data_IF_804615266442
#
_entry.id   IF_804615266442
#
_cell.length_a   1.000
_cell.length_b   1.000
_cell.length_c   1.000
_cell.angle_alpha   90.00
_cell.angle_beta   90.00
_cell.angle_gamma   90.00
#
_symmetry.space_group_name_H-M   'P 1'
#
loop_
_entity.id
_entity.type
_entity.pdbx_description
1 polymer ?
#
# COMPACT_ATOMS: atom_id res chain seq x y z
N UNK A 1 18.76 -54.85 53.10
CA UNK A 1 20.09 -54.05 53.57
C UNK A 1 20.33 -53.34 52.35
N UNK A 2 19.96 -52.06 52.45
CA UNK A 2 20.08 -51.35 51.21
C UNK A 2 18.71 -50.21 50.87
N UNK A 3 18.93 -49.01 50.93
CA UNK A 3 17.75 -48.44 51.34
C UNK A 3 16.47 -47.82 50.00
N UNK A 4 15.57 -46.97 51.04
CA UNK A 4 14.00 -46.35 50.47
C UNK A 4 15.22 -44.92 50.28
N UNK A 5 14.96 -44.65 49.20
CA UNK A 5 15.62 -43.09 48.18
C UNK A 5 14.20 -42.09 48.07
N UNK A 6 13.56 -41.74 48.95
CA UNK A 6 12.70 -40.60 48.29
C UNK A 6 12.76 -39.62 47.30
N UNK A 7 12.59 -39.28 46.64
CA UNK A 7 12.96 -38.13 45.77
C UNK A 7 11.90 -37.19 45.43
N UNK A 8 11.51 -36.30 46.31
CA UNK A 8 10.75 -35.25 46.22
C UNK A 8 10.56 -34.82 44.69
N UNK A 9 9.21 -34.42 44.45
CA UNK A 9 8.30 -33.60 43.45
C UNK A 9 8.93 -32.18 43.77
N UNK A 10 9.93 -31.79 42.48
CA UNK A 10 10.25 -30.39 42.22
C UNK A 10 9.22 -30.27 40.38
N UNK A 11 7.78 -29.91 41.20
CA UNK A 11 7.03 -28.97 39.64
C UNK A 11 7.51 -27.93 39.96
N UNK A 12 8.74 -27.85 39.56
CA UNK A 12 9.01 -26.24 38.76
C UNK A 12 7.61 -25.77 37.45
N UNK A 13 6.76 -25.37 38.23
CA UNK A 13 5.45 -24.63 37.24
C UNK A 13 6.52 -23.70 36.31
N UNK A 14 6.96 -24.29 35.08
CA UNK A 14 6.91 -23.30 34.06
C UNK A 14 6.02 -22.50 34.44
N UNK A 15 6.56 -20.98 34.12
CA UNK A 15 5.44 -19.81 33.48
C UNK A 15 5.43 -20.09 31.91
N UNK A 16 4.17 -20.01 31.51
CA UNK A 16 4.06 -20.21 30.26
C UNK A 16 4.80 -19.42 29.78
N UNK A 17 5.72 -19.57 28.48
CA UNK A 17 6.32 -18.47 28.12
C UNK A 17 6.20 -17.32 27.20
N UNK A 18 6.18 -15.98 27.52
CA UNK A 18 5.99 -14.91 26.36
C UNK A 18 5.59 -14.98 25.13
N UNK A 19 4.50 -15.64 25.29
CA UNK A 19 4.55 -16.51 23.21
C UNK A 19 2.52 -15.80 22.93
N UNK A 20 2.42 -14.87 23.88
CA UNK A 20 0.99 -13.90 23.77
C UNK A 20 0.51 -12.82 23.12
N UNK A 21 1.73 -12.15 23.07
CA UNK A 21 1.53 -10.77 22.51
C UNK A 21 2.02 -10.38 21.31
N UNK A 22 3.06 -10.60 20.81
CA UNK A 22 3.97 -10.73 19.71
C UNK A 22 2.99 -11.26 18.40
N UNK A 23 2.78 -12.62 18.82
CA UNK A 23 1.49 -13.48 17.72
C UNK A 23 0.45 -12.67 18.43
N UNK A 24 0.03 -11.87 18.83
CA UNK A 24 -1.79 -11.47 18.85
C UNK A 24 -1.66 -9.81 18.02
N UNK A 25 -0.31 -9.04 17.86
CA UNK A 25 -0.08 -7.98 17.07
C UNK A 25 0.17 -8.38 15.57
N UNK A 26 0.67 -9.56 15.47
CA UNK A 26 0.76 -9.70 14.11
C UNK A 26 -0.14 -10.51 13.47
N UNK A 27 -1.16 -11.36 14.18
CA UNK A 27 -2.14 -11.52 13.94
C UNK A 27 -3.16 -10.63 13.30
N UNK A 28 -3.46 -9.37 14.35
CA UNK A 28 -4.15 -8.19 14.20
C UNK A 28 -3.30 -7.56 12.96
N UNK A 29 -2.57 -8.07 12.45
CA UNK A 29 -1.93 -7.19 11.13
C UNK A 29 -2.57 -8.07 10.06
N UNK A 30 -2.26 -9.53 10.06
CA UNK A 30 -3.05 -10.10 9.20
C UNK A 30 -4.65 -10.31 8.89
N UNK A 31 -5.22 -10.02 10.24
CA UNK A 31 -6.63 -9.87 10.31
C UNK A 31 -6.88 -8.24 9.40
N UNK A 32 -5.96 -7.34 9.71
CA UNK A 32 -6.09 -6.20 9.21
C UNK A 32 -6.12 -5.74 7.40
N UNK A 33 -5.32 -7.30 6.89
CA UNK A 33 -4.91 -7.42 5.25
C UNK A 33 -6.14 -8.04 5.24
N UNK A 34 -6.88 -9.26 5.77
CA UNK A 34 -7.33 -9.56 5.52
C UNK A 34 -8.64 -8.83 5.41
N UNK A 35 -8.80 -7.80 6.32
CA UNK A 35 -10.25 -6.93 6.65
C UNK A 35 -9.91 -6.03 5.36
N UNK A 36 -9.09 -5.37 5.19
CA UNK A 36 -8.39 -4.71 3.87
C UNK A 36 -9.56 -5.10 2.62
N UNK A 37 -9.23 -6.27 2.53
CA UNK A 37 -9.62 -6.89 1.21
C UNK A 37 -11.25 -7.11 1.58
N UNK A 38 -12.02 -7.07 2.28
CA UNK A 38 -13.68 -7.23 2.70
C UNK A 38 -14.27 -5.63 2.80
N UNK A 39 -13.67 -4.56 3.45
CA UNK A 39 -13.79 -3.34 4.22
C UNK A 39 -13.76 -2.54 3.11
N UNK A 40 -13.16 -2.68 1.90
CA UNK A 40 -12.95 -1.25 0.95
C UNK A 40 -14.31 -0.29 0.27
N UNK A 41 -14.75 -0.56 1.52
CA UNK A 41 -16.33 0.68 0.96
C UNK A 41 -16.76 1.50 1.29
N UNK A 42 -16.14 1.96 3.00
CA UNK A 42 -16.80 2.76 3.75
C UNK A 42 -15.88 4.09 4.16
N UNK A 43 -14.94 3.83 4.63
CA UNK A 43 -13.95 5.04 5.43
C UNK A 43 -12.76 5.82 4.63
N UNK A 44 -12.24 5.24 3.62
CA UNK A 44 -11.18 5.60 2.86
C UNK A 44 -10.07 6.37 3.61
N UNK A 45 -10.08 5.83 4.93
CA UNK A 45 -8.41 6.52 5.99
C UNK A 45 -7.89 5.13 5.44
N UNK A 46 -6.52 5.22 5.17
CA UNK A 46 -4.99 4.66 5.60
C UNK A 46 -5.34 4.00 6.38
N UNK A 47 -5.41 2.37 6.62
CA UNK A 47 -5.10 1.77 7.82
C UNK A 47 -3.41 2.10 8.15
N UNK A 48 -3.42 2.66 9.56
CA UNK A 48 -2.26 2.70 9.62
C UNK A 48 -2.55 1.79 11.03
N UNK A 49 -0.95 1.08 11.67
CA UNK A 49 -0.68 0.40 12.63
C UNK A 49 0.65 0.15 12.87
N UNK A 50 0.96 0.87 14.29
CA UNK A 50 1.75 0.56 15.06
C UNK A 50 2.72 -0.74 14.91
N UNK A 51 3.99 -1.47 14.36
CA UNK A 51 4.26 -2.46 14.38
C UNK A 51 6.01 -2.86 14.51
N UNK A 52 6.12 -3.20 15.68
CA UNK A 52 7.53 -2.69 15.84
C UNK A 52 8.75 -3.84 15.07
N UNK A 53 9.56 -3.62 15.13
CA UNK A 53 10.38 -3.90 13.59
C UNK A 53 10.35 -5.73 13.39
N UNK A 54 10.90 -6.25 14.81
CA UNK A 54 10.70 -7.78 14.65
C UNK A 54 9.58 -8.35 14.48
N UNK A 55 8.69 -7.76 14.30
CA UNK A 55 6.75 -7.96 14.24
C UNK A 55 7.00 -7.69 12.39
N UNK A 56 7.61 -7.03 12.25
CA UNK A 56 7.20 -6.83 10.63
C UNK A 56 8.38 -7.72 9.93
N UNK A 57 9.31 -7.69 10.65
CA UNK A 57 10.38 -9.11 10.39
C UNK A 57 9.48 -10.08 10.35
N UNK A 58 8.83 -11.22 11.30
CA UNK A 58 7.98 -11.62 10.94
C UNK A 58 6.78 -11.92 9.89
N UNK A 59 6.40 -10.77 9.75
CA UNK A 59 5.15 -10.52 8.67
C UNK A 59 5.89 -10.98 7.44
N UNK A 60 7.23 -10.09 7.12
CA UNK A 60 7.87 -10.27 5.85
C UNK A 60 8.14 -11.47 5.48
N UNK A 61 8.66 -12.47 6.59
CA UNK A 61 8.78 -14.11 6.42
C UNK A 61 7.38 -14.84 6.06
N UNK A 62 6.38 -14.21 6.81
CA UNK A 62 5.16 -15.03 6.34
C UNK A 62 5.20 -14.83 5.13
N UNK A 63 4.79 -13.56 4.55
CA UNK A 63 4.87 -13.34 3.39
C UNK A 63 5.48 -13.78 1.90
N UNK A 64 7.04 -14.19 2.54
CA UNK A 64 7.67 -14.90 1.67
C UNK A 64 6.97 -16.18 1.41
N UNK A 65 7.14 -16.71 2.97
CA UNK A 65 6.45 -18.42 2.69
C UNK A 65 5.66 -19.10 1.24
N UNK A 66 5.71 -19.83 0.49
CA UNK A 66 4.80 -20.39 -0.42
C UNK A 66 3.89 -20.30 -0.22
N UNK A 67 2.95 -20.49 1.23
CA UNK A 67 1.19 -20.36 1.29
C UNK A 67 0.76 -19.61 0.29
N UNK A 68 0.28 -20.40 -0.66
CA UNK A 68 -0.70 -19.79 -1.43
C UNK A 68 -1.74 -18.78 -1.42
N UNK A 69 -2.52 -18.59 -0.19
CA UNK A 69 -3.34 -18.23 0.23
C UNK A 69 -3.26 -16.85 1.07
N UNK A 70 -1.89 -16.63 1.64
CA UNK A 70 -1.91 -15.38 2.08
C UNK A 70 -0.91 -14.92 0.83
N UNK A 71 -0.02 -14.87 -0.06
CA UNK A 71 0.54 -14.49 -0.43
C UNK A 71 -0.50 -14.24 -2.38
N UNK A 72 -1.68 -14.91 -2.00
CA UNK A 72 -2.48 -14.59 -3.25
C UNK A 72 -3.53 -13.37 -2.69
N UNK A 73 -3.83 -13.22 -1.41
CA UNK A 73 -4.66 -12.87 -0.95
C UNK A 73 -3.71 -10.96 -0.71
N UNK A 74 -2.43 -11.00 -0.74
CA UNK A 74 -2.00 -10.19 -0.53
C UNK A 74 -1.38 -8.96 -1.42
N UNK A 75 -0.37 -10.26 -2.63
CA UNK A 75 0.46 -9.73 -3.57
C UNK A 75 -0.28 -8.80 -4.46
N UNK A 76 -1.40 -8.91 -4.97
CA UNK A 76 -2.31 -8.17 -6.03
C UNK A 76 -3.04 -7.17 -6.03
N UNK A 77 -4.01 -7.19 -4.60
CA UNK A 77 -4.95 -6.19 -4.32
C UNK A 77 -4.58 -5.35 -3.31
N UNK A 78 -3.67 -5.50 -2.42
CA UNK A 78 -3.46 -4.89 -1.15
C UNK A 78 -1.63 -4.34 -1.38
N UNK A 79 -1.74 -3.20 -1.74
CA UNK A 79 -0.44 -2.10 -1.00
C UNK A 79 -0.47 -1.80 0.25
N UNK A 80 1.15 -2.25 0.75
CA UNK A 80 0.98 -1.47 1.97
C UNK A 80 2.77 -1.15 2.52
N UNK A 81 3.09 -0.87 3.02
CA UNK A 81 4.29 0.28 3.34
C UNK A 81 4.91 0.20 4.79
N UNK A 82 6.16 0.23 4.75
CA UNK A 82 6.41 0.49 6.41
C UNK A 82 7.82 1.43 6.62
N UNK A 83 7.84 2.08 7.71
CA UNK A 83 8.58 2.91 8.11
C UNK A 83 9.19 2.36 9.26
N UNK A 84 10.71 2.26 9.14
CA UNK A 84 11.60 1.39 10.46
C UNK A 84 11.81 2.62 11.91
N UNK A 85 11.42 3.75 10.98
CA UNK A 85 12.05 5.01 11.95
C UNK A 85 10.66 5.09 13.08
N UNK A 86 9.36 4.92 12.31
CA UNK A 86 8.22 5.28 12.91
C UNK A 86 7.72 3.79 13.84
N UNK A 87 8.53 2.80 13.26
CA UNK A 87 7.99 1.53 13.45
C UNK A 87 6.14 1.33 12.97
N UNK A 88 5.75 2.09 11.58
CA UNK A 88 4.88 2.19 10.97
C UNK A 88 4.19 1.32 10.21
N UNK A 89 3.46 1.02 9.98
CA UNK A 89 2.37 0.27 8.68
C UNK A 89 1.43 0.64 8.73
N UNK A 90 1.14 0.97 7.60
CA UNK A 90 0.51 1.67 6.18
C UNK A 90 -0.46 0.59 5.31
N UNK A 91 -1.47 0.40 5.21
CA UNK A 91 -1.81 -0.14 4.24
C UNK A 91 -2.42 0.89 3.16
N UNK A 92 -1.78 1.19 2.18
CA UNK A 92 -2.44 2.24 1.25
C UNK A 92 -3.72 2.29 0.97
N UNK A 93 -4.26 2.87 0.45
CA UNK A 93 -5.96 2.91 0.00
C UNK A 93 -6.03 2.34 -1.26
N UNK A 94 -7.38 1.87 -0.93
CA UNK A 94 -7.40 0.87 -2.38
C UNK A 94 -7.77 1.60 -3.59
N UNK A 95 -7.26 1.10 -4.77
CA UNK A 95 -7.61 2.10 -5.72
C UNK A 95 -9.24 2.48 -6.05
N UNK A 96 -9.67 3.86 -5.92
CA UNK A 96 -10.78 3.91 -6.61
C UNK A 96 -10.61 3.94 -7.86
N UNK A 97 -11.77 3.59 -8.70
CA UNK A 97 -12.00 3.74 -10.24
C UNK A 97 -11.43 5.09 -9.95
N UNK A 98 -12.00 5.88 -9.70
CA UNK A 98 -11.20 7.21 -10.09
C UNK A 98 -9.58 7.55 -10.03
N UNK A 99 -8.76 6.89 -8.99
CA UNK A 99 -7.72 7.05 -8.57
C UNK A 99 -6.67 5.87 -10.40
N UNK A 100 -7.34 4.67 -10.27
CA UNK A 100 -7.19 3.98 -11.01
C UNK A 100 -7.17 4.57 -12.72
N UNK A 101 -8.30 5.48 -12.87
CA UNK A 101 -8.64 5.94 -14.14
C UNK A 101 -7.59 6.72 -14.36
N UNK A 102 -7.60 7.75 -13.53
CA UNK A 102 -6.44 8.67 -13.26
C UNK A 102 -4.83 8.67 -13.53
N UNK A 103 -4.26 7.41 -13.11
CA UNK A 103 -3.17 6.59 -13.24
C UNK A 103 -3.28 5.79 -14.34
N UNK A 104 -4.14 5.77 -14.83
CA UNK A 104 -4.39 4.71 -16.76
C UNK A 104 -4.05 5.55 -17.58
N UNK A 105 -4.65 7.18 -17.42
CA UNK A 105 -4.76 8.48 -18.08
C UNK A 105 -2.97 8.79 -18.38
N UNK A 106 -2.50 8.81 -16.60
CA UNK A 106 -0.96 9.58 -16.67
C UNK A 106 -0.22 8.34 -17.67
N UNK A 107 -0.20 7.11 -17.50
CA UNK A 107 0.36 5.90 -18.17
C UNK A 107 0.44 6.14 -19.71
N UNK A 108 -0.77 6.42 -19.95
CA UNK A 108 -1.02 6.68 -21.75
C UNK A 108 -0.30 7.57 -22.44
N UNK A 109 -0.12 8.92 -21.59
CA UNK A 109 0.43 10.01 -22.02
C UNK A 109 1.74 10.43 -21.49
N UNK A 110 2.30 9.06 -20.79
CA UNK A 110 3.91 8.80 -20.77
C UNK A 110 3.86 8.02 -21.98
N UNK A 111 3.34 7.25 -21.90
CA UNK A 111 3.37 5.66 -23.20
C UNK A 111 3.72 7.30 -25.18
N UNK A 112 2.69 8.01 -24.61
CA UNK A 112 2.20 8.86 -26.25
C UNK A 112 3.76 9.86 -26.15
N UNK A 113 4.01 10.04 -24.99
CA UNK A 113 4.94 11.28 -24.69
C UNK A 113 6.57 10.07 -24.97
N UNK A 114 6.68 9.48 -25.35
CA UNK A 114 7.85 8.18 -25.04
C UNK A 114 7.85 8.41 -26.93
N UNK A 115 6.87 7.40 -27.32
CA UNK A 115 6.85 7.42 -28.63
C UNK A 115 7.31 8.68 -29.66
N UNK A 116 6.52 10.00 -29.48
CA UNK A 116 7.19 11.15 -30.19
C UNK A 116 8.50 11.19 -29.47
N UNK A 117 9.30 11.37 -28.74
CA UNK A 117 10.56 11.22 -28.28
C UNK A 117 11.58 10.29 -28.68
N UNK A 118 10.59 9.31 -28.68
CA UNK A 118 11.63 8.17 -29.84
C UNK A 118 11.40 8.71 -31.49
N UNK A 119 10.98 9.21 -31.40
CA UNK A 119 10.80 9.35 -33.56
C UNK A 119 11.54 11.20 -33.49
N UNK A 120 12.14 11.59 -32.61
CA UNK A 120 12.75 12.66 -32.62
C UNK A 120 14.33 12.65 -33.29
N UNK A 121 14.60 13.42 -34.12
CA UNK A 121 15.66 13.76 -35.00
C UNK A 121 17.10 13.14 -33.61
N UNK A 122 16.83 13.80 -33.25
CA UNK A 122 17.81 13.89 -32.04
C UNK A 122 18.91 12.71 -31.01
N UNK A 123 19.10 12.37 -31.76
CA UNK A 123 19.85 10.93 -31.79
C UNK A 123 19.89 10.44 -29.94
N UNK A 124 20.57 11.39 -29.30
CA UNK A 124 20.51 11.43 -27.84
C UNK A 124 19.20 11.18 -27.17
N UNK A 125 18.48 12.10 -27.22
CA UNK A 125 17.00 11.95 -26.74
C UNK A 125 16.25 10.64 -27.51
N UNK A 126 16.34 10.01 -28.25
CA UNK A 126 15.87 9.06 -29.09
C UNK A 126 16.37 7.74 -28.38
N UNK A 127 17.45 7.38 -28.25
CA UNK A 127 18.00 6.57 -27.73
C UNK A 127 18.20 6.55 -25.84
N UNK A 128 18.16 7.71 -25.32
CA UNK A 128 17.68 7.55 -24.09
C UNK A 128 16.03 7.27 -23.65
N UNK A 129 15.31 7.80 -24.34
CA UNK A 129 14.35 7.28 -24.45
C UNK A 129 13.16 5.92 -24.35
N UNK A 130 14.18 4.84 -25.59
CA UNK A 130 14.01 3.79 -25.45
C UNK A 130 14.56 2.80 -24.60
N UNK A 131 15.76 3.54 -23.58
CA UNK A 131 15.87 2.74 -22.41
C UNK A 131 14.85 2.60 -21.38
N UNK A 132 13.87 3.75 -21.47
CA UNK A 132 13.09 4.04 -20.40
C UNK A 132 11.96 2.73 -20.09
N UNK A 133 11.60 2.15 -18.81
CA UNK A 133 10.82 1.58 -18.91
C UNK A 133 9.93 1.74 -17.25
N UNK A 134 8.15 1.92 -18.07
CA UNK A 134 7.40 2.05 -17.26
C UNK A 134 6.83 0.99 -15.98
N UNK A 135 7.15 1.17 -14.57
CA UNK A 135 6.66 0.26 -13.77
C UNK A 135 5.61 0.69 -12.78
N UNK A 136 4.89 0.06 -12.86
CA UNK A 136 3.76 -0.30 -12.01
C UNK A 136 4.29 -0.60 -10.73
N UNK A 137 3.69 -0.06 -9.30
CA UNK A 137 3.69 -0.61 -8.22
C UNK A 137 4.52 -1.54 -7.53
N UNK A 138 5.87 -1.47 -8.02
CA UNK A 138 6.95 -1.96 -7.27
C UNK A 138 7.58 -1.65 -5.96
N UNK A 139 7.73 -2.59 -4.60
CA UNK A 139 8.04 -1.95 -3.41
C UNK A 139 9.47 -1.55 -3.92
N UNK A 140 9.67 -0.68 -3.21
CA UNK A 140 11.19 0.33 -2.93
C UNK A 140 11.61 0.32 -1.88
N UNK A 141 12.83 -0.27 -1.36
CA UNK A 141 13.29 -0.24 -0.39
C UNK A 141 14.32 0.87 -0.06
N UNK A 142 14.08 1.78 0.43
CA UNK A 142 14.64 3.07 0.39
C UNK A 142 15.86 2.65 2.29
N UNK A 143 17.06 2.39 1.80
CA UNK A 143 18.21 3.02 2.63
C UNK A 143 18.23 3.53 4.01
N UNK A 144 18.08 3.42 5.43
CA UNK A 144 18.58 4.32 6.14
C UNK A 144 19.89 4.52 6.96
N UNK A 145 20.02 5.48 7.72
CA UNK A 145 21.36 5.37 8.25
C UNK A 145 22.22 4.70 8.68
N UNK A 146 21.16 3.60 9.81
CA UNK A 146 20.91 2.41 10.92
C UNK A 146 21.14 1.46 10.00
N UNK A 147 21.03 1.07 8.57
CA UNK A 147 21.13 -0.10 8.09
C UNK A 147 20.08 -0.47 7.71
N UNK A 148 18.94 -0.16 8.15
CA UNK A 148 17.70 -0.50 7.75
C UNK A 148 17.20 -0.42 6.70
N UNK A 149 15.74 -0.57 6.39
CA UNK A 149 15.54 -0.15 4.65
C UNK A 149 13.83 0.18 4.93
N UNK A 150 13.49 1.42 4.72
CA UNK A 150 11.73 1.52 4.58
C UNK A 150 11.35 1.67 3.36
N UNK A 151 10.55 0.73 3.18
CA UNK A 151 9.49 -0.04 2.04
C UNK A 151 8.17 1.07 2.03
N UNK A 152 8.83 1.45 0.79
CA UNK A 152 7.95 2.42 -0.19
C UNK A 152 7.48 1.83 -1.47
N UNK A 153 5.71 1.97 -1.43
CA UNK A 153 5.10 1.10 -2.89
C UNK A 153 4.61 2.63 -3.72
N UNK A 154 5.18 2.84 -4.68
CA UNK A 154 4.99 4.28 -5.87
C UNK A 154 4.00 3.43 -6.41
N UNK A 155 2.87 4.66 -6.75
CA UNK A 155 1.75 4.28 -7.67
C UNK A 155 2.62 4.03 -8.96
N UNK A 156 3.55 4.66 -9.72
CA UNK A 156 4.13 4.21 -11.13
C UNK A 156 5.63 4.92 -11.02
N UNK A 157 6.54 4.28 -11.02
CA UNK A 157 7.90 3.97 -11.55
C UNK A 157 8.38 4.76 -12.62
N UNK A 158 9.39 5.38 -13.62
CA UNK A 158 9.81 4.99 -14.61
C UNK A 158 12.01 5.09 -13.77
N UNK A 159 11.67 3.75 -14.97
CA UNK A 159 13.39 3.41 -14.90
C UNK A 159 14.34 3.54 -16.16
N UNK A 160 15.18 3.43 -16.09
CA UNK A 160 16.40 3.36 -17.18
C UNK A 160 16.55 1.86 -17.23
N UNK A 161 16.37 1.14 -18.23
CA UNK A 161 16.44 -0.72 -18.73
C UNK A 161 18.34 0.10 -19.07
N UNK A 162 19.36 0.12 -18.31
CA UNK A 162 20.71 0.13 -18.61
C UNK A 162 20.93 -1.54 -18.35
N UNK A 163 21.53 -1.65 -19.44
CA UNK A 163 22.08 -3.55 -19.93
C UNK A 163 22.86 -4.33 -18.64
N UNK A 164 22.59 -3.74 -17.24
CA UNK A 164 23.26 -3.98 -16.17
C UNK A 164 22.55 -4.74 -15.23
N UNK A 165 21.82 -5.56 -14.82
CA UNK A 165 20.80 -5.95 -14.38
C UNK A 165 21.42 -5.91 -12.41
N UNK A 166 22.93 -6.34 -12.60
CA UNK A 166 23.08 -6.70 -11.19
C UNK A 166 23.99 -5.43 -10.75
N UNK A 167 23.83 -4.50 -10.80
CA UNK A 167 24.42 -3.45 -10.00
C UNK A 167 23.57 -2.11 -9.58
N UNK A 168 23.41 -2.35 -8.34
CA UNK A 168 22.49 -1.27 -7.64
C UNK A 168 22.83 0.01 -7.99
N UNK A 169 23.53 0.49 -8.72
CA UNK A 169 23.11 1.98 -9.60
C UNK A 169 21.67 2.13 -10.37
N UNK A 170 21.27 1.06 -10.44
CA UNK A 170 19.83 0.87 -11.19
C UNK A 170 18.37 0.47 -10.11
N UNK A 171 18.82 0.53 -9.19
CA UNK A 171 17.61 -0.10 -8.12
C UNK A 171 16.84 0.34 -8.13
N UNK A 172 16.50 2.33 -8.04
CA UNK A 172 15.45 3.31 -8.23
C UNK A 172 15.17 3.89 -9.72
N UNK A 173 13.92 4.21 -9.33
CA UNK A 173 13.53 4.79 -10.76
C UNK A 173 14.28 6.57 -10.73
N UNK A 174 14.15 6.63 -11.93
CA UNK A 174 14.60 8.29 -12.18
C UNK A 174 13.29 9.34 -11.66
N UNK A 175 12.63 8.59 -12.19
CA UNK A 175 11.13 9.40 -11.93
C UNK A 175 9.94 8.51 -10.70
N UNK A 176 9.22 9.42 -9.91
CA UNK A 176 8.23 8.77 -9.16
C UNK A 176 7.30 9.24 -9.39
N UNK A 177 6.04 8.98 -9.94
CA UNK A 177 4.34 9.41 -9.69
C UNK A 177 3.59 8.72 -8.67
N UNK A 178 3.15 9.78 -7.64
CA UNK A 178 2.28 9.43 -6.53
C UNK A 178 0.67 10.17 -6.58
N UNK A 179 -0.34 9.26 -6.41
CA UNK A 179 -1.34 9.77 -6.60
C UNK A 179 -2.26 9.54 -5.16
N UNK A 180 -2.80 10.62 -4.71
CA UNK A 180 -2.81 10.28 -3.18
C UNK A 180 -4.18 10.67 -2.88
N UNK A 181 -5.04 10.23 -2.34
CA UNK A 181 -6.81 10.87 -2.07
C UNK A 181 -6.45 11.13 -0.48
N UNK A 182 -5.87 10.35 0.41
CA UNK A 182 -6.26 10.93 1.84
C UNK A 182 -4.78 11.49 2.50
N UNK A 183 -3.97 12.05 1.55
CA UNK A 183 -2.85 12.49 2.39
C UNK A 183 -3.33 13.89 2.28
N UNK A 184 -2.45 15.28 2.82
CA UNK A 184 -2.61 16.26 2.66
C UNK A 184 -1.41 16.73 2.07
N UNK A 185 -1.55 18.09 1.25
CA UNK A 185 0.14 18.74 0.14
C UNK A 185 1.11 18.47 1.07
N UNK A 186 1.32 18.23 2.65
CA UNK A 186 2.39 18.46 3.61
C UNK A 186 2.69 17.08 3.74
N UNK A 187 1.77 16.21 3.81
CA UNK A 187 2.27 14.50 3.81
C UNK A 187 2.87 14.12 2.49
N UNK A 188 2.54 14.84 1.97
CA UNK A 188 2.59 14.30 0.09
C UNK A 188 4.45 15.21 -0.10
N UNK A 189 4.40 16.48 0.47
CA UNK A 189 6.17 16.77 0.13
C UNK A 189 6.77 16.43 1.16
N UNK A 190 6.87 15.49 2.04
CA UNK A 190 7.49 14.82 3.29
C UNK A 190 7.60 13.44 2.47
N UNK A 191 6.89 12.94 1.97
CA UNK A 191 7.04 11.63 1.14
C UNK A 191 8.20 11.55 -0.12
N UNK A 192 7.84 12.88 -0.61
CA UNK A 192 8.73 13.77 -1.73
C UNK A 192 9.78 13.34 -1.34
N UNK A 193 10.13 14.45 -0.15
CA UNK A 193 11.42 14.11 0.38
C UNK A 193 11.95 13.17 0.78
N UNK A 194 11.27 12.01 1.34
CA UNK A 194 11.56 10.70 1.80
C UNK A 194 12.22 9.77 0.55
N UNK A 195 11.78 9.93 -0.18
CA UNK A 195 11.99 9.30 -1.73
C UNK A 195 13.33 10.15 -1.67
N UNK A 196 13.97 11.37 -2.48
CA UNK A 196 14.53 11.72 -2.46
C UNK A 196 15.62 11.76 -1.56
N UNK A 197 15.86 11.81 -0.69
CA UNK A 197 16.41 11.38 0.51
C UNK A 197 17.07 10.03 0.86
N UNK A 198 15.95 9.08 0.85
CA UNK A 198 16.02 7.77 1.10
C UNK A 198 16.69 7.26 0.11
N UNK A 199 16.63 7.45 -1.11
CA UNK A 199 17.34 6.99 -2.47
C UNK A 199 18.85 7.57 -2.36
N UNK A 200 19.57 8.32 -1.51
CA UNK A 200 20.65 9.34 -1.66
C UNK A 200 20.41 9.85 -2.72
N UNK A 201 19.34 10.63 -3.61
CA UNK A 201 19.32 11.51 -4.67
C UNK A 201 19.42 10.65 -5.90
N UNK A 202 19.14 9.55 -5.81
CA UNK A 202 18.87 8.54 -6.82
C UNK A 202 17.74 8.84 -7.58
N UNK A 203 16.28 8.90 -6.72
CA UNK A 203 15.12 9.22 -7.56
C UNK A 203 15.20 10.63 -7.49
N UNK A 204 15.26 11.44 -8.57
CA UNK A 204 15.82 13.20 -9.00
C UNK A 204 14.50 13.55 -8.81
N UNK A 205 12.93 12.87 -9.24
CA UNK A 205 11.92 13.81 -9.56
C UNK A 205 11.00 12.71 -8.71
N UNK A 206 9.98 13.58 -7.75
CA UNK A 206 9.23 12.76 -7.29
C UNK A 206 7.52 13.97 -7.85
N UNK A 207 6.73 13.07 -8.66
CA UNK A 207 5.80 14.46 -8.77
C UNK A 207 4.46 13.82 -8.07
N UNK A 208 4.03 14.44 -7.25
CA UNK A 208 2.56 13.99 -6.13
C UNK A 208 0.90 14.69 -6.75
N UNK A 209 0.52 13.83 -7.18
CA UNK A 209 -1.03 14.38 -7.40
C UNK A 209 -2.03 14.17 -6.57
N UNK A 210 -1.90 16.06 -5.67
CA UNK A 210 -3.15 15.48 -4.76
C UNK A 210 -4.33 15.60 -5.28
N UNK A 211 -5.26 14.67 -4.47
CA UNK A 211 -6.07 14.41 -4.89
C UNK A 211 -7.53 15.04 -4.10
N UNK A 212 -7.06 15.30 -2.59
CA UNK A 212 -7.84 15.14 -1.67
C UNK A 212 -9.30 15.93 -1.47
N UNK A 213 -9.43 17.12 -2.04
CA UNK A 213 -10.50 17.98 -2.44
C UNK A 213 -11.79 16.77 -3.44
N UNK A 214 -11.07 16.69 -4.42
CA UNK A 214 -11.84 15.56 -5.39
C UNK A 214 -12.39 14.79 -4.40
N UNK A 215 -11.83 14.03 -3.85
CA UNK A 215 -11.65 13.17 -3.04
C UNK A 215 -13.28 13.37 -2.27
N UNK A 216 -13.07 14.50 -1.29
CA UNK A 216 -13.80 15.33 -0.53
C UNK A 216 -15.38 15.48 -1.44
N UNK A 217 -15.11 15.79 -2.53
CA UNK A 217 -16.59 16.14 -3.04
C UNK A 217 -17.33 14.74 -3.86
N UNK A 218 -16.63 13.41 -3.68
CA UNK A 218 -16.58 12.28 -4.50
C UNK A 218 -17.67 11.93 -3.14
N UNK A 219 -16.89 11.71 -1.70
CA UNK A 219 -17.61 11.04 -0.75
C UNK A 219 -19.26 12.19 -0.56
N UNK A 220 -19.29 13.73 -0.06
CA UNK A 220 -20.33 14.75 -0.21
C UNK A 220 -20.89 13.94 -1.35
N UNK A 221 -21.11 13.76 -2.65
CA UNK A 221 -21.95 13.23 -3.49
C UNK A 221 -22.44 11.70 -3.43
N UNK A 222 -21.26 10.43 -2.99
CA UNK A 222 -22.12 9.55 -2.62
C UNK A 222 -22.90 9.30 -1.48
N UNK A 223 -22.94 10.56 -0.20
CA UNK A 223 -23.31 10.65 0.48
C UNK A 223 -25.08 11.32 0.10
N UNK A 224 -25.34 11.95 -0.53
CA UNK A 224 -26.20 12.53 -1.21
C UNK A 224 -26.96 11.68 -2.22
N UNK A 225 -26.25 10.90 -3.02
CA UNK A 225 -26.95 9.51 -3.63
C UNK A 225 -27.61 8.81 -3.05
N UNK A 226 -26.94 8.77 -1.54
CA UNK A 226 -27.36 7.16 -0.64
C UNK A 226 -28.25 7.91 -0.41
N UNK A 227 -28.77 9.41 0.20
CA UNK A 227 -29.48 9.65 0.99
C UNK A 227 -31.37 9.35 -0.41
N UNK A 228 -30.91 10.11 -1.13
CA UNK A 228 -32.02 10.11 -2.64
C UNK A 228 -32.42 8.64 -2.42
N UNK A 229 -31.95 7.99 -2.87
CA UNK A 229 -32.36 6.34 -2.84
C UNK A 229 -33.07 5.76 -1.92
N UNK A 230 -32.31 6.40 -0.59
CA UNK A 230 -33.13 6.14 0.86
C UNK A 230 -34.91 6.18 0.76
N UNK A 231 -34.64 7.85 0.28
CA UNK A 231 -35.91 8.57 0.04
C UNK A 231 -36.88 8.20 -0.85
N UNK A 232 -36.12 7.49 -2.00
CA UNK A 232 -37.44 7.31 -3.35
C UNK A 232 -37.86 5.60 -2.90
N UNK A 233 -36.93 5.00 -1.65
CA UNK A 233 -37.54 3.53 -1.36
C UNK A 233 -38.19 3.71 -0.56
N UNK A 234 -38.64 4.58 0.46
CA UNK A 234 -39.52 4.71 1.59
C UNK A 234 -40.76 5.63 0.65
N UNK A 235 -40.78 6.40 -0.39
CA UNK A 235 -41.32 6.62 -1.13
C UNK A 235 -42.59 5.66 -2.06
N UNK A 236 -41.31 4.68 -2.17
CA UNK A 236 -42.15 3.39 -3.58
C UNK A 236 -43.16 2.60 -2.59
N UNK A 237 -42.73 1.70 -1.60
CA UNK A 237 -43.31 1.08 -0.31
C UNK A 237 -44.63 2.11 -0.01
N UNK A 238 -44.69 3.89 0.53
CA UNK A 238 -46.20 3.98 0.80
C UNK A 238 -47.11 3.98 -0.54
N UNK A 239 -46.46 3.85 -1.67
CA UNK A 239 -47.23 4.38 -2.96
C UNK A 239 -47.52 2.54 -2.94
N UNK A 240 -47.21 1.66 -2.99
CA UNK A 240 -47.74 0.48 -3.02
C UNK A 240 -48.48 0.28 -1.63
N UNK A 241 -47.99 0.48 -0.65
CA UNK A 241 -49.42 0.27 0.80
C UNK A 241 -50.13 0.80 0.22
N UNK A 242 -50.67 2.42 0.11
CA UNK A 242 -51.93 3.19 -0.55
C UNK A 242 -52.68 2.34 -1.32
N UNK A 243 -52.31 1.65 -2.05
CA UNK A 243 -52.93 0.40 -3.12
C UNK A 243 -53.77 -0.49 -2.80
N UNK A 244 -53.02 -1.28 -1.54
CA UNK A 244 -52.89 -2.58 -1.20
C UNK A 244 -54.66 -2.59 -0.45
N UNK A 245 -55.14 -1.58 0.08
CA UNK A 245 -56.14 -1.12 0.88
C UNK A 245 -57.58 -0.67 0.01
N UNK A 246 -57.43 -0.77 -0.85
CA UNK A 246 -58.53 -0.44 -2.35
C UNK A 246 -58.94 -1.54 -2.92
N UNK A 247 -58.75 -2.61 -2.65
CA UNK A 247 -59.09 -4.16 -2.94
C UNK A 247 -59.85 -4.88 -1.52
#
# INVERSE_FOLDING_TARGET
>A
MYPLSDSISDSHASNPPKLREDDARLQGVIDLLNSALSFYSSTGESLRKKLPVKQWEQLMALLDTEDHRIRAAVKDDVWFEYSHAEELFEIRMPKTAIQAGIRGLIVEEIGVWKMTLSETDNAKVSDLVKTLSTHMAGSLFLPLATGKKDMRVPDIGLYHRCKRTDTDQYRYPALVLETEFSKTKEELQERAKTYITGSNGQIRTVVAIHMYEMRRAEMKNEGRLRQTYRMNEMYDEKTVSLRKGWM
#
